data_IF_628387395265
#
_entry.id   IF_628387395265
#
_cell.length_a   1.000
_cell.length_b   1.000
_cell.length_c   1.000
_cell.angle_alpha   90.00
_cell.angle_beta   90.00
_cell.angle_gamma   90.00
#
_symmetry.space_group_name_H-M   'P 1'
#
loop_
_entity.id
_entity.type
_entity.pdbx_description
1 polymer ?
#
# COMPACT_ATOMS: atom_id res chain seq x y z
N UNK A 1 8.61 21.23 -12.30
CA UNK A 1 8.11 20.76 -10.91
C UNK A 1 7.45 19.46 -11.38
N UNK A 2 8.01 18.20 -10.64
CA UNK A 2 7.01 17.22 -10.96
C UNK A 2 5.47 17.27 -10.67
N UNK A 3 5.13 16.75 -11.84
CA UNK A 3 3.20 16.64 -11.41
C UNK A 3 3.18 16.02 -10.43
N UNK A 4 2.41 16.71 -9.47
CA UNK A 4 1.93 15.68 -7.88
C UNK A 4 0.70 14.84 -8.73
N UNK A 5 0.30 13.71 -8.36
CA UNK A 5 -0.86 12.87 -9.04
C UNK A 5 -1.27 11.63 -7.82
N UNK A 6 -2.42 11.64 -7.54
CA UNK A 6 -2.58 10.57 -6.68
C UNK A 6 -2.25 9.27 -7.12
N UNK A 7 -2.26 8.43 -6.53
CA UNK A 7 -1.79 7.17 -6.45
C UNK A 7 -2.21 6.30 -5.16
N UNK A 8 -2.93 4.99 -5.84
CA UNK A 8 -3.46 3.56 -4.48
C UNK A 8 -1.39 2.71 -3.97
N UNK A 9 -1.93 3.13 -2.66
CA UNK A 9 -1.19 2.57 -2.13
C UNK A 9 -0.84 1.27 -1.37
N UNK A 10 -0.63 0.01 -1.50
CA UNK A 10 -0.93 -0.97 -0.77
C UNK A 10 0.86 -1.16 0.56
N UNK A 11 0.39 -1.31 1.79
CA UNK A 11 1.42 -1.77 2.35
C UNK A 11 1.37 -3.37 3.07
N UNK A 12 2.38 -3.84 2.38
CA UNK A 12 2.43 -5.24 2.80
C UNK A 12 2.74 -5.70 4.23
N UNK A 13 3.03 -4.47 5.21
CA UNK A 13 3.49 -4.51 6.55
C UNK A 13 2.21 -4.80 7.29
N UNK A 14 0.64 -4.10 7.06
CA UNK A 14 0.06 -3.85 7.69
C UNK A 14 -1.20 -4.41 7.04
N UNK A 15 -1.17 -3.92 5.70
CA UNK A 15 -2.38 -4.44 4.59
C UNK A 15 -3.33 -3.59 4.38
N UNK A 16 -2.86 -1.95 5.23
CA UNK A 16 -3.57 -0.83 3.95
C UNK A 16 -3.50 -0.83 2.73
N UNK A 17 -4.42 -0.58 2.16
CA UNK A 17 -4.90 0.37 1.21
C UNK A 17 -5.25 1.40 0.92
N UNK A 18 -4.77 2.56 0.44
CA UNK A 18 -4.53 3.74 0.24
C UNK A 18 -4.56 4.53 -0.39
N UNK A 19 -5.27 5.77 -1.00
CA UNK A 19 -4.70 6.97 -1.45
C UNK A 19 -4.30 7.64 -1.44
N UNK A 20 -3.00 8.06 -1.83
CA UNK A 20 -1.75 9.20 -1.45
C UNK A 20 -0.98 10.35 -2.45
N UNK A 21 -1.29 11.30 -2.35
CA UNK A 21 -0.86 12.08 -3.34
C UNK A 21 0.92 12.50 -3.69
N UNK A 22 0.98 11.74 -4.70
CA UNK A 22 2.99 11.75 -4.66
C UNK A 22 3.59 12.37 -5.96
N UNK A 23 4.28 11.85 -6.07
CA UNK A 23 5.70 12.69 -7.27
C UNK A 23 6.05 11.47 -7.57
N UNK A 24 7.36 11.66 -8.65
CA UNK A 24 7.87 10.58 -9.50
C UNK A 24 9.58 10.41 -8.56
N UNK A 25 9.34 11.59 -7.66
CA UNK A 25 10.92 11.41 -6.61
C UNK A 25 10.40 11.20 -5.24
N UNK A 26 9.13 10.95 -4.48
CA UNK A 26 9.12 10.57 -3.15
C UNK A 26 9.21 9.54 -2.36
N UNK A 27 9.55 9.57 -1.45
CA UNK A 27 9.44 8.63 -0.52
C UNK A 27 8.21 8.28 -0.43
N UNK A 28 7.39 6.93 0.20
CA UNK A 28 5.94 7.13 0.08
C UNK A 28 6.07 6.44 1.44
N UNK A 29 5.22 6.72 2.69
CA UNK A 29 5.39 5.81 4.42
C UNK A 29 4.12 5.90 4.31
N UNK A 30 3.75 4.35 4.80
CA UNK A 30 2.27 3.94 4.96
C UNK A 30 1.59 4.59 6.54
N UNK A 31 0.48 5.53 6.54
CA UNK A 31 0.34 6.05 7.32
C UNK A 31 -0.67 5.32 8.70
N UNK A 32 -0.56 4.40 8.62
CA UNK A 32 -1.05 3.13 9.67
C UNK A 32 0.01 2.71 10.38
N UNK A 33 0.95 2.28 10.40
CA UNK A 33 2.16 1.63 10.72
C UNK A 33 3.45 2.58 10.54
N UNK A 34 3.58 3.22 9.31
CA UNK A 34 5.16 4.17 9.51
C UNK A 34 5.78 3.45 8.43
N UNK A 35 5.64 1.94 8.07
CA UNK A 35 6.17 1.69 6.97
C UNK A 35 6.82 2.59 5.37
N UNK A 36 8.21 1.90 5.19
CA UNK A 36 8.18 3.11 4.03
C UNK A 36 8.28 1.60 3.28
N UNK A 37 9.06 2.31 1.68
CA UNK A 37 9.70 1.35 0.91
C UNK A 37 10.64 1.13 0.91
N UNK A 38 11.65 1.58 1.56
CA UNK A 38 12.93 1.29 2.59
C UNK A 38 13.46 0.06 3.51
N UNK A 39 11.67 -0.46 3.41
CA UNK A 39 11.55 -1.19 4.90
C UNK A 39 11.00 -2.53 4.71
N UNK A 40 9.67 -2.63 4.73
CA UNK A 40 9.13 -4.18 4.62
C UNK A 40 8.42 -3.98 3.23
N UNK A 41 8.95 -3.19 2.24
CA UNK A 41 8.49 -2.40 0.93
C UNK A 41 7.10 -1.97 0.94
N UNK A 42 6.79 -0.89 0.16
CA UNK A 42 5.57 -0.35 0.11
C UNK A 42 5.58 0.01 -1.36
N UNK A 43 3.85 -1.11 -1.63
CA UNK A 43 3.52 -1.13 -3.08
C UNK A 43 2.68 0.00 -3.83
N UNK A 44 2.90 0.53 -5.12
CA UNK A 44 1.89 0.60 -5.99
C UNK A 44 1.04 -0.45 -6.49
N UNK A 45 -0.12 -0.61 -5.54
CA UNK A 45 -1.49 -1.72 -5.96
C UNK A 45 -1.46 -1.53 -7.50
N UNK A 46 -1.41 -0.68 -8.39
CA UNK A 46 -1.71 -0.67 -9.96
C UNK A 46 -0.50 -1.41 -10.54
N UNK A 47 0.51 -1.44 -9.91
CA UNK A 47 2.08 -2.08 -10.67
C UNK A 47 2.31 -3.08 -10.65
N UNK A 48 3.06 -3.92 -11.63
CA UNK A 48 3.42 -5.51 -11.84
C UNK A 48 3.94 -5.59 -10.74
N UNK A 49 4.59 -4.95 -10.20
CA UNK A 49 5.65 -5.33 -8.91
C UNK A 49 4.59 -6.03 -7.79
N UNK A 50 3.50 -5.34 -7.77
CA UNK A 50 2.24 -5.75 -6.85
C UNK A 50 1.79 -7.02 -6.93
N UNK A 51 1.23 -6.60 -8.33
CA UNK A 51 0.37 -8.08 -8.88
C UNK A 51 1.79 -9.35 -8.85
N UNK A 52 2.95 -9.10 -9.10
CA UNK A 52 3.81 -10.52 -8.72
C UNK A 52 4.10 -11.08 -7.21
N UNK A 53 4.22 -9.90 -6.89
CA UNK A 53 3.98 -9.77 -4.82
C UNK A 53 2.99 -10.15 -4.47
N UNK A 54 1.81 -10.16 -4.72
CA UNK A 54 0.62 -10.52 -4.17
C UNK A 54 0.44 -11.31 -2.97
N UNK A 55 0.52 -12.86 -3.76
CA UNK A 55 0.44 -13.90 -2.95
C UNK A 55 1.55 -13.58 -1.52
N UNK A 56 2.32 -13.36 -1.81
CA UNK A 56 3.62 -13.27 -1.02
C UNK A 56 3.33 -12.58 0.20
N UNK A 57 2.96 -10.94 -0.14
CA UNK A 57 1.97 -10.23 1.07
C UNK A 57 0.92 -10.71 1.43
N UNK A 58 0.37 -11.54 1.24
CA UNK A 58 -0.99 -12.10 1.80
C UNK A 58 -0.20 -12.89 2.68
N UNK A 59 0.70 -13.53 2.37
CA UNK A 59 1.24 -14.47 3.21
C UNK A 59 1.63 -14.32 4.11
N UNK A 60 2.63 -13.09 4.42
CA UNK A 60 3.29 -12.16 5.11
C UNK A 60 2.20 -11.75 6.19
N UNK A 61 0.95 -10.97 5.76
CA UNK A 61 0.09 -10.91 6.67
C UNK A 61 -0.70 -11.56 7.49
N UNK A 62 -0.85 -12.70 6.57
CA UNK A 62 -1.42 -14.03 7.56
C UNK A 62 -0.67 -14.26 8.13
N UNK A 63 0.67 -14.67 8.35
CA UNK A 63 1.98 -14.49 9.56
C UNK A 63 1.98 -14.13 10.60
N UNK A 64 1.56 -12.70 10.23
CA UNK A 64 1.66 -11.26 10.88
C UNK A 64 0.38 -11.13 11.90
N UNK A 65 -0.79 -12.53 11.22
CA UNK A 65 -1.90 -12.11 11.82
C UNK A 65 -2.75 -10.44 11.60
N UNK A 66 -2.41 -10.53 10.16
CA UNK A 66 -2.69 -8.83 9.83
C UNK A 66 -3.56 -9.30 8.47
N UNK A 67 -4.50 -8.96 8.08
CA UNK A 67 -5.29 -8.69 6.53
C UNK A 67 -5.43 -7.58 5.91
N UNK A 68 -5.79 -7.88 4.17
CA UNK A 68 -5.61 -6.62 3.56
C UNK A 68 -7.41 -5.64 3.86
N UNK A 69 -6.98 -4.61 3.86
CA UNK A 69 -8.08 -3.65 4.43
C UNK A 69 -7.93 -2.04 3.88
N UNK A 70 -8.94 -1.44 3.96
CA UNK A 70 -9.23 -0.22 3.02
C UNK A 70 -9.22 0.88 3.91
N UNK A 71 -8.57 1.68 3.57
CA UNK A 71 -8.50 3.00 4.08
C UNK A 71 -10.25 3.86 3.90
N UNK A 72 -10.47 4.79 5.07
CA UNK A 72 -11.38 5.56 5.35
C UNK A 72 -12.18 6.02 4.23
N UNK A 73 -11.22 7.09 3.63
CA UNK A 73 -11.58 7.43 2.46
C UNK A 73 -11.47 6.65 0.93
N UNK A 74 -10.94 5.29 0.75
CA UNK A 74 -11.10 4.70 -0.04
C UNK A 74 -12.67 4.12 -0.36
N UNK A 75 -12.89 3.77 -1.89
CA UNK A 75 -14.28 3.56 -2.03
C UNK A 75 -14.65 1.82 -1.87
N UNK A 76 -13.77 1.42 -1.24
CA UNK A 76 -14.15 -0.22 -1.18
C UNK A 76 -13.97 -0.21 0.63
N UNK A 77 -13.85 0.79 1.31
CA UNK A 77 -13.90 0.69 2.29
C UNK A 77 -14.65 -0.07 3.05
N UNK A 78 -16.20 0.38 2.59
CA UNK A 78 -17.49 -0.73 3.17
C UNK A 78 -18.02 -1.84 2.37
N UNK A 79 -17.14 -1.74 1.38
CA UNK A 79 -17.39 -3.25 0.11
C UNK A 79 -16.28 -4.20 1.06
N UNK A 80 -17.23 -5.03 2.02
CA UNK A 80 -16.95 -6.64 2.24
C UNK A 80 -16.79 -7.51 1.22
#
# INVERSE_FOLDING_TARGET
MLGKYKREYCCSRCGLIWFDTTTTANTTVCKECGNSNKEDGLYTCDSIGYAYAYASIEADLKERGKELHYDKEHPYYDKK
#
